data_IF_403634880568
#
_entry.id   IF_403634880568
#
_cell.length_a   1.000
_cell.length_b   1.000
_cell.length_c   1.000
_cell.angle_alpha   90.00
_cell.angle_beta   90.00
_cell.angle_gamma   90.00
#
_symmetry.space_group_name_H-M   'P 1'
#
loop_
_entity.id
_entity.type
_entity.pdbx_description
1 polymer ?
#
# COMPACT_ATOMS: atom_id res chain seq x y z
N UNK A 1 -9.00 -33.70 -4.63
CA UNK A 1 -8.99 -32.90 -4.05
C UNK A 1 -7.47 -32.31 -3.42
N UNK A 2 -6.50 -33.59 -3.42
CA UNK A 2 -5.14 -33.34 -2.84
C UNK A 2 -4.06 -32.36 -3.81
N UNK A 3 -4.61 -32.29 -5.32
CA UNK A 3 -4.03 -31.90 -6.02
C UNK A 3 -4.56 -30.37 -6.09
N UNK A 4 -5.44 -29.47 -5.99
CA UNK A 4 -5.79 -28.57 -6.10
C UNK A 4 -4.55 -27.37 -4.99
N UNK A 5 -4.25 -28.32 -3.82
CA UNK A 5 -3.61 -27.73 -2.58
C UNK A 5 -1.90 -27.60 -2.84
N UNK A 6 -1.71 -28.52 -3.93
CA UNK A 6 -0.16 -28.69 -4.25
C UNK A 6 -0.35 -27.32 -5.43
N UNK A 7 -1.20 -26.96 -6.34
CA UNK A 7 -0.81 -26.51 -7.01
C UNK A 7 -0.78 -24.70 -6.47
N UNK A 8 -1.09 -24.46 -5.40
CA UNK A 8 -1.32 -23.17 -4.48
C UNK A 8 -0.14 -22.85 -4.14
N UNK A 9 1.09 -24.14 -3.39
CA UNK A 9 1.78 -23.61 -3.06
C UNK A 9 3.32 -22.28 -3.49
N UNK A 10 3.43 -22.55 -4.79
CA UNK A 10 4.13 -21.85 -5.33
C UNK A 10 3.96 -20.64 -4.88
N UNK A 11 2.40 -19.93 -5.26
CA UNK A 11 1.71 -18.80 -5.43
C UNK A 11 2.02 -18.30 -3.45
N UNK A 12 2.06 -19.15 -2.64
CA UNK A 12 1.93 -18.61 -1.05
C UNK A 12 3.11 -18.21 -0.79
N UNK A 13 4.12 -19.10 -1.52
CA UNK A 13 5.86 -19.15 -1.30
C UNK A 13 6.23 -17.91 -1.50
N UNK A 14 5.66 -17.18 -3.39
CA UNK A 14 5.73 -15.91 -3.22
C UNK A 14 5.41 -14.88 -2.48
N UNK A 15 4.16 -15.04 -2.39
CA UNK A 15 3.35 -14.30 -1.56
C UNK A 15 4.43 -13.58 -0.34
N UNK A 16 5.34 -15.24 0.81
CA UNK A 16 5.84 -14.43 1.54
C UNK A 16 7.16 -14.20 1.34
N UNK A 17 7.93 -14.54 0.16
CA UNK A 17 8.98 -13.86 0.06
C UNK A 17 8.95 -12.44 -0.56
N UNK A 18 7.79 -12.17 -1.47
CA UNK A 18 7.83 -10.84 -1.20
C UNK A 18 7.62 -10.18 -0.54
N UNK A 19 6.22 -10.54 0.80
CA UNK A 19 6.28 -9.87 1.85
C UNK A 19 7.53 -9.37 2.59
N UNK A 20 8.51 -10.51 2.82
CA UNK A 20 9.79 -10.40 3.61
C UNK A 20 10.45 -9.53 3.03
N UNK A 21 10.73 -9.41 1.70
CA UNK A 21 11.55 -8.51 0.54
C UNK A 21 10.82 -7.12 0.87
N UNK A 22 9.17 -6.52 1.06
CA UNK A 22 8.89 -5.23 0.86
C UNK A 22 9.39 -5.02 2.26
N UNK A 23 9.33 -5.77 3.61
CA UNK A 23 9.28 -5.33 5.06
C UNK A 23 11.24 -4.86 5.00
N UNK A 24 11.84 -5.30 4.54
CA UNK A 24 13.09 -4.82 4.47
C UNK A 24 13.37 -3.05 4.43
N UNK A 25 12.55 -2.86 3.19
CA UNK A 25 12.73 -1.87 3.25
C UNK A 25 11.96 -0.78 4.13
N UNK A 26 12.25 -0.77 5.09
CA UNK A 26 11.83 -0.05 6.14
C UNK A 26 12.07 1.82 6.02
N UNK A 27 13.46 1.76 5.52
CA UNK A 27 13.85 3.27 5.64
C UNK A 27 12.84 4.18 4.58
N UNK A 28 12.44 3.74 3.35
CA UNK A 28 11.62 4.10 2.18
C UNK A 28 10.32 4.33 2.84
N UNK A 29 9.92 2.79 3.63
CA UNK A 29 8.27 3.00 4.51
C UNK A 29 8.26 4.32 5.31
N UNK A 30 9.25 4.19 5.97
CA UNK A 30 9.37 5.56 6.96
C UNK A 30 9.45 7.14 6.22
N UNK A 31 10.06 7.08 5.25
CA UNK A 31 10.31 8.49 4.45
C UNK A 31 9.06 8.62 3.86
N UNK A 32 7.97 7.62 3.29
CA UNK A 32 7.05 8.00 2.85
C UNK A 32 5.71 8.33 4.01
N UNK A 33 5.88 7.73 4.85
CA UNK A 33 5.10 7.82 6.21
C UNK A 33 5.19 9.31 6.96
N UNK A 34 6.29 9.74 7.18
CA UNK A 34 6.75 10.90 7.50
C UNK A 34 6.51 12.15 6.50
N UNK A 35 6.25 12.19 4.97
CA UNK A 35 5.80 12.73 4.23
C UNK A 35 4.11 12.71 4.20
N UNK A 36 3.52 11.95 4.42
CA UNK A 36 2.05 11.65 4.26
C UNK A 36 1.61 11.96 5.99
N UNK A 37 2.42 12.09 6.83
CA UNK A 37 2.37 12.76 8.49
C UNK A 37 1.85 14.31 8.01
N UNK A 38 3.15 14.93 7.43
CA UNK A 38 3.37 16.22 7.01
C UNK A 38 2.27 17.08 6.46
N UNK A 39 1.96 15.96 5.09
CA UNK A 39 0.69 16.46 4.49
C UNK A 39 -0.42 16.46 5.34
N UNK A 40 -0.99 15.43 5.59
CA UNK A 40 -2.11 15.18 6.94
C UNK A 40 -2.18 16.42 7.69
N UNK A 41 -1.09 16.81 8.45
CA UNK A 41 -0.99 17.93 9.51
C UNK A 41 -0.96 19.58 9.13
N UNK A 42 -0.61 19.68 7.44
CA UNK A 42 -0.95 20.64 6.65
C UNK A 42 -2.87 20.60 6.50
N UNK A 43 -3.20 19.80 5.77
CA UNK A 43 -4.81 19.99 5.88
C UNK A 43 -5.61 19.68 6.60
N UNK A 44 -4.80 19.79 8.08
CA UNK A 44 -5.48 19.59 9.69
C UNK A 44 -5.53 21.28 9.92
N UNK A 45 -4.16 21.74 9.69
CA UNK A 45 -4.27 23.37 10.08
C UNK A 45 -5.14 24.15 9.10
N UNK A 46 -5.09 23.35 7.57
CA UNK A 46 -5.74 24.51 6.65
C UNK A 46 -7.28 24.17 7.39
N UNK A 47 -7.47 23.47 7.74
CA UNK A 47 -9.70 22.92 7.37
C UNK A 47 -9.49 23.81 9.14
N UNK A 48 -8.63 23.14 9.51
CA UNK A 48 -8.88 23.84 11.49
C UNK A 48 -9.07 25.84 11.34
N UNK A 49 -8.56 26.18 9.94
CA UNK A 49 -8.49 28.13 9.66
C UNK A 49 -9.45 28.30 9.30
N UNK A 50 -9.78 27.25 8.36
CA UNK A 50 -11.31 27.44 7.65
C UNK A 50 -12.47 27.44 8.48
N UNK A 51 -12.48 26.95 9.11
CA UNK A 51 -13.47 26.29 10.20
C UNK A 51 -13.49 27.10 11.81
N UNK A 52 -13.00 28.19 11.34
CA UNK A 52 -12.73 29.03 12.81
C UNK A 52 -13.78 29.86 13.30
N UNK A 53 -14.82 29.15 13.94
CA UNK A 53 -16.50 29.94 14.49
C UNK A 53 -17.16 28.88 13.88
N UNK A 54 -17.32 28.12 13.04
CA UNK A 54 -17.95 27.36 12.95
C UNK A 54 -18.01 26.03 13.79
N UNK A 55 -19.41 25.08 13.01
CA UNK A 55 -19.58 24.21 14.21
C UNK A 55 -18.46 22.90 14.02
N UNK A 56 -18.01 22.32 15.54
CA UNK A 56 -17.13 21.63 15.94
C UNK A 56 -17.44 20.04 15.45
N UNK A 57 -18.21 19.56 15.17
CA UNK A 57 -18.81 18.39 14.49
C UNK A 57 -18.13 18.60 13.00
N UNK A 58 -18.68 19.38 12.08
CA UNK A 58 -18.40 19.09 10.92
C UNK A 58 -16.74 19.39 10.46
N UNK A 59 -16.12 20.15 11.79
CA UNK A 59 -14.54 20.16 11.51
C UNK A 59 -13.91 18.56 11.74
N UNK A 60 -14.33 17.99 12.95
CA UNK A 60 -13.80 16.36 13.24
C UNK A 60 -14.38 15.96 11.78
N UNK A 61 -15.41 15.58 11.32
CA UNK A 61 -15.80 15.26 10.12
C UNK A 61 -14.77 15.38 8.83
N UNK A 62 -14.51 16.36 8.78
CA UNK A 62 -13.39 17.01 7.64
C UNK A 62 -12.33 16.19 8.40
N UNK A 63 -11.88 16.10 8.99
CA UNK A 63 -10.58 16.70 9.51
C UNK A 63 -10.27 14.35 9.30
N UNK A 64 -11.31 13.64 10.15
CA UNK A 64 -11.14 12.33 10.07
C UNK A 64 -11.61 11.63 8.28
N UNK A 65 -12.23 12.68 7.52
CA UNK A 65 -12.59 12.28 6.47
C UNK A 65 -10.99 12.52 5.09
N UNK A 66 -10.27 13.73 5.59
CA UNK A 66 -8.46 14.25 5.32
C UNK A 66 -7.90 12.62 5.48
N UNK A 67 -7.99 12.31 6.91
CA UNK A 67 -6.91 11.33 7.50
C UNK A 67 -7.47 9.54 6.45
N UNK A 68 -8.69 9.63 6.41
CA UNK A 68 -9.22 8.21 5.33
C UNK A 68 -8.52 8.39 3.96
N UNK A 69 -9.12 9.86 3.20
CA UNK A 69 -8.61 9.80 1.93
C UNK A 69 -6.63 10.07 1.81
N UNK A 70 -6.39 10.57 3.00
CA UNK A 70 -4.66 9.85 2.50
C UNK A 70 -4.16 8.49 2.59
N UNK A 71 -5.07 8.25 3.85
CA UNK A 71 -4.56 6.62 3.33
C UNK A 71 -5.06 5.67 2.39
N UNK A 72 -6.34 5.42 1.81
CA UNK A 72 -7.05 4.97 0.68
C UNK A 72 -6.26 5.50 -0.58
N UNK A 73 -6.30 6.83 -0.93
CA UNK A 73 -5.16 7.23 -2.10
C UNK A 73 -3.89 6.39 -2.26
N UNK A 74 -2.99 6.20 -1.31
CA UNK A 74 -2.00 5.73 -1.62
C UNK A 74 -2.04 4.44 -1.89
N UNK A 75 -3.22 3.70 -1.50
CA UNK A 75 -3.36 1.71 -1.40
C UNK A 75 -3.50 1.62 -3.16
N UNK A 76 -4.78 2.66 -3.46
CA UNK A 76 -5.24 2.81 -4.71
C UNK A 76 -4.55 3.29 -6.41
N UNK A 77 -3.46 4.10 -6.05
CA UNK A 77 -2.12 4.50 -6.56
C UNK A 77 -0.78 3.69 -7.02
N UNK A 78 -0.78 2.52 -5.97
CA UNK A 78 0.49 1.36 -6.50
C UNK A 78 0.18 0.96 -7.67
N UNK A 79 1.13 1.62 -8.55
CA UNK A 79 1.84 1.11 -10.09
C UNK A 79 2.55 0.06 -10.03
N UNK A 80 2.33 -1.68 -10.78
CA UNK A 80 2.76 -2.65 -10.91
C UNK A 80 4.25 -1.91 -11.64
N UNK A 81 5.30 -1.83 -10.88
CA UNK A 81 6.32 -0.51 -12.01
C UNK A 81 7.35 -1.91 -12.53
N UNK A 82 7.28 -3.21 -11.62
CA UNK A 82 8.08 -4.00 -12.08
C UNK A 82 7.85 -5.26 -13.24
N UNK A 83 6.27 -5.35 -13.57
CA UNK A 83 5.78 -5.62 -14.53
C UNK A 83 5.87 -4.73 -15.92
N UNK A 84 6.11 -3.45 -15.49
CA UNK A 84 6.64 -2.35 -16.59
C UNK A 84 7.67 -2.85 -16.91
N UNK A 85 8.81 -3.08 -15.94
CA UNK A 85 10.50 -2.82 -16.64
C UNK A 85 10.40 -4.47 -17.01
N UNK A 86 9.75 -5.54 -16.75
CA UNK A 86 9.88 -7.09 -17.50
C UNK A 86 9.72 -6.78 -18.85
N UNK A 87 8.46 -5.61 -19.32
CA UNK A 87 7.83 -5.51 -20.85
C UNK A 87 9.01 -4.88 -21.32
N UNK A 88 9.43 -3.66 -20.63
CA UNK A 88 10.89 -2.66 -21.62
C UNK A 88 12.10 -3.68 -21.27
N UNK A 89 11.95 -4.62 -20.59
CA UNK A 89 13.61 -5.36 -20.63
C UNK A 89 13.89 -6.38 -21.03
N UNK A 90 12.66 -7.25 -22.06
CA UNK A 90 12.24 -8.14 -22.66
C UNK A 90 12.07 -9.55 -21.77
N UNK A 91 12.69 -9.21 -20.59
CA UNK A 91 11.97 -10.12 -19.31
C UNK A 91 10.57 -10.95 -19.01
N UNK A 92 9.83 -10.62 -20.25
CA UNK A 92 8.72 -11.08 -19.90
C UNK A 92 8.79 -12.27 -20.94
N UNK A 93 9.77 -12.55 -21.98
CA UNK A 93 9.45 -13.55 -22.51
C UNK A 93 10.46 -14.95 -21.84
N UNK A 94 11.61 -14.54 -20.89
CA UNK A 94 11.74 -15.40 -19.63
C UNK A 94 10.29 -16.13 -18.58
N UNK A 95 9.32 -15.12 -18.29
CA UNK A 95 8.69 -15.32 -17.46
C UNK A 95 7.12 -16.23 -18.33
N UNK A 96 7.37 -15.96 -19.60
CA UNK A 96 6.24 -17.43 -20.08
C UNK A 96 6.70 -18.71 -20.13
N UNK A 97 8.36 -18.50 -20.45
CA UNK A 97 9.08 -19.94 -20.34
C UNK A 97 8.11 -21.15 -19.30
N UNK A 98 8.07 -20.27 -17.65
CA UNK A 98 7.89 -21.01 -16.63
C UNK A 98 6.37 -21.45 -16.76
N UNK A 99 6.15 -22.86 -15.93
CA UNK A 99 4.64 -23.46 -15.77
C UNK A 99 4.13 -23.01 -15.01
N UNK A 100 3.65 -22.01 -15.04
CA UNK A 100 2.61 -21.38 -13.88
C UNK A 100 2.08 -20.05 -14.94
N UNK A 101 0.62 -19.76 -14.13
CA UNK A 101 0.42 -19.14 -15.25
C UNK A 101 0.72 -17.45 -14.63
N UNK A 102 1.13 -16.78 -15.54
CA UNK A 102 1.42 -15.45 -15.51
C UNK A 102 0.30 -14.42 -14.96
N UNK A 103 -0.62 -14.42 -15.21
CA UNK A 103 -1.88 -13.67 -14.30
C UNK A 103 -1.76 -13.90 -12.57
N UNK A 104 -1.98 -14.86 -12.32
CA UNK A 104 -2.03 -15.25 -11.13
C UNK A 104 -0.87 -15.05 -10.40
N UNK A 105 0.37 -15.39 -11.06
CA UNK A 105 1.60 -14.57 -10.11
C UNK A 105 1.72 -13.57 -9.76
N UNK A 106 1.51 -12.87 -11.35
CA UNK A 106 1.42 -11.05 -10.76
C UNK A 106 0.56 -10.62 -10.01
N UNK A 107 -0.28 -11.10 -9.90
CA UNK A 107 -1.66 -10.78 -9.18
C UNK A 107 -1.26 -11.22 -7.54
N UNK A 108 -0.57 -12.18 -7.38
CA UNK A 108 0.08 -12.68 -6.18
C UNK A 108 1.11 -11.60 -5.30
N UNK A 109 2.39 -11.67 -6.30
CA UNK A 109 3.18 -10.70 -6.07
C UNK A 109 2.29 -9.41 -5.77
N UNK A 110 1.38 -8.77 -6.72
CA UNK A 110 1.02 -7.30 -6.34
C UNK A 110 0.62 -7.24 -4.81
N UNK A 111 -0.51 -7.99 -5.11
CA UNK A 111 -1.12 -8.51 -3.52
C UNK A 111 -0.40 -8.33 -2.18
N UNK A 112 0.44 -9.35 -2.58
CA UNK A 112 1.96 -9.17 -1.24
C UNK A 112 2.32 -8.25 -1.29
N UNK A 113 3.01 -7.27 -2.14
CA UNK A 113 3.44 -5.67 -1.98
C UNK A 113 2.30 -4.59 -1.69
N UNK A 114 1.06 -5.13 -1.98
CA UNK A 114 -0.28 -3.74 -1.18
C UNK A 114 -0.36 -4.05 0.19
N UNK A 115 -0.09 -5.46 0.61
CA UNK A 115 -1.24 -5.72 2.13
C UNK A 115 0.45 -5.02 2.39
N UNK A 116 1.47 -5.42 2.45
CA UNK A 116 2.69 -5.25 3.37
C UNK A 116 2.98 -3.32 3.55
N UNK A 117 2.85 -2.79 2.06
CA UNK A 117 2.74 -1.10 2.21
C UNK A 117 1.64 -0.75 3.36
N UNK A 118 0.66 -1.12 2.75
CA UNK A 118 -1.00 -0.97 3.40
C UNK A 118 -0.90 -1.47 5.14
N UNK A 119 -0.39 -2.17 5.34
CA UNK A 119 0.11 -2.28 7.09
C UNK A 119 0.89 -1.58 7.68
N UNK A 120 2.25 -1.38 6.98
CA UNK A 120 3.39 -0.11 7.40
C UNK A 120 3.10 0.65 7.42
N UNK A 121 1.81 1.25 6.66
CA UNK A 121 1.46 2.40 6.81
C UNK A 121 0.27 2.80 7.62
N UNK A 122 -0.92 1.95 7.53
CA UNK A 122 -1.74 2.09 8.40
C UNK A 122 -2.06 2.49 9.31
N UNK A 123 -1.02 1.45 10.19
CA UNK A 123 -0.76 0.67 11.49
C UNK A 123 -0.33 2.64 12.52
N UNK A 124 0.99 2.97 11.71
CA UNK A 124 1.30 4.19 12.22
C UNK A 124 0.42 5.51 12.43
N UNK A 125 -0.12 5.63 10.88
CA UNK A 125 -1.29 6.53 11.08
C UNK A 125 -2.23 6.82 12.01
N UNK A 126 -3.09 5.24 11.95
CA UNK A 126 -4.29 5.47 12.76
C UNK A 126 -3.41 5.70 15.02
N UNK A 127 -2.48 5.26 14.58
CA UNK A 127 -1.74 5.59 16.33
C UNK A 127 -1.65 7.07 15.92
N UNK A 128 -1.33 7.97 14.85
CA UNK A 128 -1.05 9.14 14.88
C UNK A 128 -1.96 9.98 15.16
N UNK A 129 -3.64 9.37 14.59
CA UNK A 129 -4.65 9.58 14.85
C UNK A 129 -5.58 10.07 16.41
N UNK A 130 -5.16 8.96 16.83
CA UNK A 130 -5.56 8.85 18.26
C UNK A 130 -4.84 9.37 19.08
N UNK A 131 -3.84 10.20 18.71
CA UNK A 131 -2.35 10.57 19.30
C UNK A 131 -3.00 12.26 19.78
N UNK A 132 -2.94 12.53 18.29
CA UNK A 132 -3.78 14.42 17.94
C UNK A 132 -5.45 14.50 17.82
#
# INVERSE_FOLDING_TARGET
MKTWIASWKPYFSLYRLKAMQETQYRAAALGGLVTQAFFGLLYVSLYTALFRGENQAELAETITYVWLQQMFFRVLLMNDTELIQQVMTGGLAYAVLRPVDQYRFAFVRNMAQRHVNALMRLVPMIALQFLL
#
